data_IF_881738643860
#
_entry.id   IF_881738643860
#
_cell.length_a   1.000
_cell.length_b   1.000
_cell.length_c   1.000
_cell.angle_alpha   90.00
_cell.angle_beta   90.00
_cell.angle_gamma   90.00
#
_symmetry.space_group_name_H-M   'P 1'
#
loop_
_entity.id
_entity.type
_entity.pdbx_description
1 polymer ?
#
# COMPACT_ATOMS: atom_id res chain seq x y z
N UNK A 1 14.69 10.65 -3.62
CA UNK A 1 15.97 10.14 -2.75
C UNK A 1 15.95 9.63 -1.54
N UNK A 2 15.97 8.26 -1.10
CA UNK A 2 15.80 7.94 0.32
C UNK A 2 16.94 8.45 0.68
N UNK A 3 16.98 9.54 2.10
CA UNK A 3 17.64 9.72 3.09
C UNK A 3 17.91 8.36 3.76
N UNK A 4 19.04 7.88 4.42
CA UNK A 4 19.05 7.26 5.11
C UNK A 4 18.64 7.71 6.90
N UNK A 5 18.07 6.67 7.51
CA UNK A 5 17.64 7.02 9.07
C UNK A 5 18.27 5.88 9.79
N UNK A 6 18.17 6.06 10.98
CA UNK A 6 18.15 5.03 12.20
C UNK A 6 17.24 4.17 12.29
N UNK A 7 16.06 5.19 12.50
CA UNK A 7 14.74 4.38 12.86
C UNK A 7 13.80 4.78 11.76
N UNK A 8 12.84 4.48 11.26
CA UNK A 8 11.83 5.69 10.54
C UNK A 8 10.33 5.19 11.31
N UNK A 9 9.85 4.86 12.58
CA UNK A 9 8.98 4.48 13.74
C UNK A 9 8.72 5.80 14.04
N UNK A 10 9.90 6.81 14.22
CA UNK A 10 10.11 7.66 15.31
C UNK A 10 11.23 8.92 15.05
N UNK A 11 11.03 9.96 15.61
CA UNK A 11 12.23 11.17 15.52
C UNK A 11 11.66 11.95 14.36
N UNK A 12 10.50 12.77 14.08
CA UNK A 12 10.21 13.43 13.01
C UNK A 12 9.77 14.70 13.92
N UNK A 13 10.91 15.94 13.28
CA UNK A 13 10.35 17.16 13.56
C UNK A 13 9.73 17.48 12.89
N UNK A 14 9.19 16.97 11.97
CA UNK A 14 7.98 17.63 11.06
C UNK A 14 7.12 16.93 11.12
N UNK A 15 5.49 17.02 10.65
CA UNK A 15 4.46 15.84 10.91
C UNK A 15 4.59 15.15 9.87
N UNK A 16 4.79 16.27 8.27
CA UNK A 16 4.67 15.61 6.94
C UNK A 16 5.56 14.29 6.98
N UNK A 17 7.18 14.30 7.39
CA UNK A 17 7.69 13.35 7.23
C UNK A 17 7.64 12.52 8.43
N UNK A 18 6.64 12.84 9.30
CA UNK A 18 6.31 11.30 10.11
C UNK A 18 5.25 10.70 9.60
N UNK A 19 4.87 11.08 8.51
CA UNK A 19 3.44 9.91 7.79
C UNK A 19 4.35 9.90 6.68
N UNK A 20 4.97 10.40 5.84
CA UNK A 20 5.51 9.85 4.49
C UNK A 20 6.59 8.83 4.77
N UNK A 21 7.93 9.10 5.61
CA UNK A 21 8.95 8.41 6.18
C UNK A 21 8.68 6.87 6.50
N UNK A 22 7.52 6.74 7.48
CA UNK A 22 7.06 5.40 7.67
C UNK A 22 6.21 4.43 6.45
N UNK A 23 5.10 5.23 5.59
CA UNK A 23 5.03 5.49 4.71
C UNK A 23 5.78 4.11 3.59
N UNK A 24 6.56 5.28 3.18
CA UNK A 24 7.66 4.63 2.13
C UNK A 24 8.50 3.44 2.87
N UNK A 25 8.97 3.39 4.09
CA UNK A 25 9.64 2.38 4.80
C UNK A 25 8.55 0.81 4.41
N UNK A 26 7.46 1.29 4.70
CA UNK A 26 6.51 -0.05 4.92
C UNK A 26 6.23 -0.51 3.63
N UNK A 27 6.37 0.33 2.15
CA UNK A 27 6.39 -0.01 0.82
C UNK A 27 7.42 -0.66 0.37
N UNK A 28 8.84 -0.41 0.75
CA UNK A 28 9.45 -0.86 0.99
C UNK A 28 9.70 -2.35 1.32
N UNK A 29 9.48 -2.77 2.42
CA UNK A 29 9.54 -3.55 3.51
C UNK A 29 8.58 -4.57 2.86
N UNK A 30 7.36 -4.24 2.03
CA UNK A 30 6.66 -5.07 1.15
C UNK A 30 7.50 -5.52 0.08
N UNK A 31 8.08 -5.26 -0.36
CA UNK A 31 9.30 -5.67 -1.17
C UNK A 31 9.83 -7.18 -0.56
N UNK A 32 10.59 -6.73 0.34
CA UNK A 32 10.95 -7.51 1.41
C UNK A 32 10.39 -8.92 1.94
N UNK A 33 9.60 -8.36 2.21
CA UNK A 33 7.96 -9.81 2.34
C UNK A 33 7.74 -10.36 1.16
N UNK A 34 7.85 -9.28 -0.02
CA UNK A 34 7.32 -10.75 -1.10
C UNK A 34 8.78 -11.17 -1.70
N UNK A 35 9.38 -10.63 -1.76
CA UNK A 35 10.83 -11.44 -1.65
C UNK A 35 11.29 -12.76 -0.86
N UNK A 36 11.06 -12.82 0.32
CA UNK A 36 10.97 -14.22 1.83
C UNK A 36 10.11 -14.91 1.14
N UNK A 37 8.53 -14.43 0.30
CA UNK A 37 7.42 -15.10 0.30
C UNK A 37 7.21 -16.40 -0.99
N UNK A 38 8.66 -16.07 -2.11
CA UNK A 38 8.45 -16.44 -2.65
C UNK A 38 7.83 -17.59 -3.16
N UNK A 39 6.42 -17.52 -3.83
CA UNK A 39 5.88 -18.32 -4.67
C UNK A 39 5.96 -17.76 -6.33
N UNK A 40 6.20 -18.61 -6.85
CA UNK A 40 5.98 -18.10 -8.10
C UNK A 40 4.91 -17.69 -8.91
N UNK A 41 3.60 -17.36 -8.19
CA UNK A 41 2.68 -16.48 -7.95
C UNK A 41 3.19 -14.83 -8.48
N UNK A 42 4.33 -14.68 -8.07
CA UNK A 42 5.41 -13.35 -8.26
C UNK A 42 6.22 -13.28 -9.58
N UNK A 43 5.50 -13.40 -10.85
CA UNK A 43 5.92 -13.01 -11.99
C UNK A 43 5.71 -11.50 -12.08
N UNK A 44 6.84 -10.45 -12.26
CA UNK A 44 6.86 -9.37 -13.22
C UNK A 44 6.58 -9.47 -14.57
N UNK A 45 5.73 -9.36 -15.22
CA UNK A 45 5.62 -9.72 -16.64
C UNK A 45 5.93 -8.76 -17.39
N UNK A 46 5.64 -7.07 -16.48
CA UNK A 46 6.08 -5.63 -17.28
C UNK A 46 6.46 -4.99 -16.16
N UNK A 47 7.92 -4.99 -16.72
CA UNK A 47 9.18 -4.01 -16.38
C UNK A 47 8.49 -2.70 -16.35
N UNK A 48 8.90 -2.59 -14.60
CA UNK A 48 8.57 -1.11 -13.92
C UNK A 48 8.22 -0.02 -14.45
N UNK A 49 6.39 -0.15 -14.88
CA UNK A 49 5.81 0.93 -15.27
C UNK A 49 5.75 1.95 -14.06
N UNK A 50 5.95 3.03 -14.58
CA UNK A 50 6.54 4.33 -13.60
C UNK A 50 4.88 4.67 -12.93
N UNK A 51 4.08 3.81 -12.84
CA UNK A 51 2.26 4.35 -12.80
C UNK A 51 2.34 3.37 -11.34
N UNK A 52 2.77 3.80 -10.23
CA UNK A 52 2.13 3.10 -8.86
C UNK A 52 0.95 3.24 -8.52
N UNK A 53 -0.19 4.24 -9.44
CA UNK A 53 -1.74 3.95 -9.48
C UNK A 53 -2.20 2.53 -9.50
N UNK A 54 -2.72 2.76 -8.94
CA UNK A 54 -3.89 1.35 -8.90
C UNK A 54 -5.50 1.46 -8.58
N UNK A 55 -6.25 0.38 -8.61
CA UNK A 55 -7.73 0.38 -8.64
C UNK A 55 -7.99 -1.13 -7.88
N UNK A 56 -8.57 -1.01 -6.80
CA UNK A 56 -9.13 -1.95 -6.08
C UNK A 56 -10.29 -2.58 -6.58
N UNK A 57 -10.02 -3.15 -8.21
CA UNK A 57 -11.15 -3.75 -8.92
C UNK A 57 -10.20 -5.39 -9.29
N UNK A 58 -9.10 -5.30 -9.08
CA UNK A 58 -8.76 -6.79 -9.59
C UNK A 58 -9.50 -8.12 -8.45
N UNK A 59 -9.28 -9.31 -9.29
CA UNK A 59 -10.03 -10.02 -8.40
C UNK A 59 -9.45 -11.03 -7.36
N UNK A 60 -7.79 -10.61 -7.05
CA UNK A 60 -7.12 -10.83 -5.97
C UNK A 60 -5.79 -10.22 -6.35
N UNK A 61 -5.60 -10.50 -4.75
CA UNK A 61 -3.95 -9.49 -4.78
C UNK A 61 -2.91 -10.29 -5.40
N UNK A 62 -2.95 -11.48 -6.23
CA UNK A 62 -1.78 -11.98 -6.79
C UNK A 62 -1.62 -11.15 -8.20
N UNK A 63 -2.97 -10.54 -8.78
CA UNK A 63 -3.28 -9.84 -10.15
C UNK A 63 -2.66 -8.74 -10.19
N UNK A 64 -1.95 -8.16 -9.02
CA UNK A 64 -1.24 -6.68 -8.80
C UNK A 64 -0.14 -7.02 -9.20
N UNK A 65 0.59 -5.84 -10.31
CA UNK A 65 2.27 -5.72 -10.16
C UNK A 65 2.81 -5.81 -8.34
N UNK A 66 4.07 -6.34 -8.40
CA UNK A 66 4.95 -6.51 -6.90
C UNK A 66 4.60 -4.66 -6.50
N UNK A 67 4.52 -3.56 -7.52
CA UNK A 67 5.19 -2.50 -6.98
C UNK A 67 3.54 -2.15 -6.46
N UNK A 68 2.14 -1.91 -6.96
CA UNK A 68 1.04 -2.20 -6.64
C UNK A 68 0.61 -2.83 -5.65
N UNK A 69 1.07 -4.03 -5.37
CA UNK A 69 0.80 -4.73 -3.89
C UNK A 69 1.23 -4.06 -3.12
N UNK A 70 2.89 -3.62 -3.23
CA UNK A 70 3.39 -2.82 -1.90
C UNK A 70 2.89 -1.75 -1.78
N UNK A 71 2.57 -1.13 -2.93
CA UNK A 71 1.35 0.42 -2.84
C UNK A 71 -0.09 0.05 -1.92
N UNK A 72 -0.53 -1.32 -2.38
CA UNK A 72 -2.12 -1.71 -1.41
C UNK A 72 -1.76 -1.73 -0.03
N UNK A 73 -0.60 -2.43 0.40
CA UNK A 73 -0.19 -2.54 1.81
C UNK A 73 0.33 -1.30 2.60
N UNK A 74 1.36 -0.53 1.99
CA UNK A 74 1.51 0.57 2.62
C UNK A 74 0.60 1.58 2.60
N UNK A 75 -0.49 1.63 1.76
CA UNK A 75 -2.14 2.63 2.11
C UNK A 75 -2.72 2.11 3.03
N UNK A 76 -3.35 0.74 2.91
CA UNK A 76 -3.88 0.09 3.91
C UNK A 76 -3.09 0.90 5.01
N UNK A 77 -1.98 0.55 5.64
CA UNK A 77 -1.52 0.96 6.43
C UNK A 77 -1.52 2.61 6.78
N UNK A 78 -1.69 3.15 5.87
CA UNK A 78 -1.84 4.63 5.81
C UNK A 78 -3.12 5.13 6.30
N UNK A 79 -3.91 4.48 5.67
CA UNK A 79 -5.52 4.76 5.86
C UNK A 79 -5.54 4.42 7.33
N UNK A 80 -5.02 2.99 8.44
CA UNK A 80 -5.33 2.71 9.36
C UNK A 80 -5.00 3.78 10.04
N UNK A 81 -3.99 3.98 10.28
CA UNK A 81 -3.25 4.93 10.85
C UNK A 81 -3.53 6.57 10.69
N UNK A 82 -3.67 6.81 10.04
CA UNK A 82 -3.82 8.55 9.86
C UNK A 82 -5.08 9.02 9.20
N UNK A 83 -5.38 10.32 9.43
CA UNK A 83 -7.14 10.70 8.55
C UNK A 83 -6.73 10.64 7.61
N UNK A 84 -8.40 10.75 6.52
CA UNK A 84 -8.32 10.71 5.33
C UNK A 84 -7.43 11.31 4.06
N UNK A 85 -7.55 12.54 5.38
CA UNK A 85 -6.26 14.06 4.63
C UNK A 85 -5.25 13.75 4.28
N UNK A 86 -4.55 12.81 5.17
CA UNK A 86 -3.13 12.46 5.10
C UNK A 86 -3.08 11.38 4.25
N UNK A 87 -4.19 10.37 4.18
CA UNK A 87 -4.10 9.21 3.28
C UNK A 87 -4.35 9.88 1.72
N UNK A 88 -5.22 10.72 1.33
CA UNK A 88 -5.34 11.55 -0.11
C UNK A 88 -4.07 12.51 -0.36
N UNK A 89 -2.85 12.84 0.13
CA UNK A 89 -1.93 13.33 0.17
C UNK A 89 -0.72 12.93 -0.13
N UNK A 90 -0.99 11.41 0.46
CA UNK A 90 0.41 10.42 0.50
C UNK A 90 -0.04 9.16 -0.71
N UNK A 91 -1.34 8.62 -0.56
CA UNK A 91 -1.57 7.32 -1.38
C UNK A 91 -1.41 7.34 -2.96
N UNK A 92 -1.44 6.17 -3.55
CA UNK A 92 -1.52 6.63 -4.80
C UNK A 92 -2.52 5.99 -5.19
N UNK A 93 -4.09 5.69 -4.80
CA UNK A 93 -4.76 5.25 -5.07
C UNK A 93 -5.59 6.71 -5.46
N UNK A 94 -6.24 6.47 -6.43
CA UNK A 94 -6.94 7.71 -6.96
C UNK A 94 -8.50 7.84 -7.59
N UNK A 95 -9.36 6.77 -6.87
CA UNK A 95 -10.23 6.81 -7.38
C UNK A 95 -11.80 6.67 -5.88
N UNK A 96 -11.64 7.74 -5.51
CA UNK A 96 -12.50 8.51 -4.72
C UNK A 96 -13.57 8.46 -4.55
N UNK A 97 -14.06 8.48 -6.03
CA UNK A 97 -15.65 9.11 -6.34
C UNK A 97 -16.68 8.07 -6.15
N UNK A 98 -15.95 6.45 -6.11
CA UNK A 98 -16.46 5.38 -5.81
C UNK A 98 -17.00 5.03 -4.61
N UNK A 99 -16.99 5.91 -3.48
CA UNK A 99 -17.09 5.60 -1.75
C UNK A 99 -18.36 6.42 -1.93
N UNK A 100 -19.17 6.10 -1.19
CA UNK A 100 -20.17 6.91 -0.46
C UNK A 100 -19.70 8.11 0.85
N UNK A 101 -20.91 8.30 1.64
CA UNK A 101 -20.78 9.53 2.75
C UNK A 101 -19.13 9.30 3.40
N UNK A 102 -18.90 7.60 4.18
CA UNK A 102 -18.13 7.48 4.47
C UNK A 102 -16.78 7.07 4.04
N UNK A 103 -16.18 7.54 2.97
CA UNK A 103 -14.94 7.56 2.11
C UNK A 103 -13.80 6.41 3.05
N UNK A 104 -13.60 6.63 4.31
CA UNK A 104 -12.48 6.26 5.09
C UNK A 104 -12.99 4.77 5.40
N UNK A 105 -13.88 4.50 5.97
CA UNK A 105 -14.51 3.22 6.75
C UNK A 105 -14.90 2.13 4.84
N UNK A 106 -15.15 2.68 3.90
CA UNK A 106 -15.15 2.05 2.66
C UNK A 106 -14.51 1.90 1.86
N UNK A 107 -13.02 2.48 2.00
CA UNK A 107 -12.07 2.04 1.51
C UNK A 107 -11.46 1.47 2.87
N UNK A 108 -11.15 1.21 3.84
CA UNK A 108 -11.06 0.59 4.57
C UNK A 108 -11.16 -1.22 4.66
N UNK A 109 -12.53 -1.37 4.04
CA UNK A 109 -13.57 -2.54 4.26
C UNK A 109 -12.54 -3.27 2.50
N UNK A 110 -12.56 -2.42 1.22
CA UNK A 110 -11.64 -2.60 0.03
C UNK A 110 -10.56 -3.16 0.29
N UNK A 111 -9.84 -2.35 1.26
CA UNK A 111 -7.95 -3.18 1.32
C UNK A 111 -8.58 -4.57 1.74
N UNK A 112 -9.25 -4.56 3.66
CA UNK A 112 -9.15 -5.68 3.46
C UNK A 112 -9.61 -6.87 3.16
N UNK A 113 -10.87 -6.83 2.11
CA UNK A 113 -11.02 -7.77 1.36
C UNK A 113 -10.13 -8.03 0.56
N UNK A 114 -9.61 -7.28 -0.18
CA UNK A 114 -8.51 -7.43 -1.07
C UNK A 114 -7.03 -8.53 -0.17
N UNK A 115 -6.67 -7.89 0.52
CA UNK A 115 -5.45 -8.50 1.56
C UNK A 115 -6.47 -9.59 2.24
N UNK A 116 -7.27 -9.96 2.32
CA UNK A 116 -8.07 -10.96 3.16
C UNK A 116 -8.30 -12.42 2.34
N UNK A 117 -8.51 -12.43 1.33
CA UNK A 117 -8.82 -13.22 -0.05
C UNK A 117 -7.38 -13.30 0.05
N UNK A 118 -6.31 -12.67 -0.39
CA UNK A 118 -4.64 -13.91 -0.41
C UNK A 118 -4.48 -14.40 0.75
N UNK A 119 -4.96 -14.05 1.73
CA UNK A 119 -4.47 -15.27 3.26
C UNK A 119 -5.13 -16.56 3.03
N UNK A 120 -6.63 -16.09 2.29
CA UNK A 120 -7.77 -17.52 2.26
C UNK A 120 -7.11 -18.28 1.40
N UNK A 121 -6.41 -18.05 -0.02
CA UNK A 121 -5.53 -18.98 -1.18
C UNK A 121 -4.38 -19.28 -0.52
N UNK A 122 -3.71 -19.54 0.27
CA UNK A 122 -2.79 -19.70 0.89
C UNK A 122 -3.11 -21.00 1.87
N UNK A 123 -3.94 -21.88 2.11
CA UNK A 123 -4.59 -22.76 2.63
C UNK A 123 -4.63 -24.15 1.68
#
# INVERSE_FOLDING_TARGET
>A
MSEYRSDFSGGYTNYHDSVKCPHSFIFAMSFVWQYFRYDSSFHDPYISSVWYSYKLDEPAFNFYTMEQQASIIADYWLLNKHDIVEYKDISNYQEYDKFGVDIKRDLLRSYEFMLRMHIQYME
#
